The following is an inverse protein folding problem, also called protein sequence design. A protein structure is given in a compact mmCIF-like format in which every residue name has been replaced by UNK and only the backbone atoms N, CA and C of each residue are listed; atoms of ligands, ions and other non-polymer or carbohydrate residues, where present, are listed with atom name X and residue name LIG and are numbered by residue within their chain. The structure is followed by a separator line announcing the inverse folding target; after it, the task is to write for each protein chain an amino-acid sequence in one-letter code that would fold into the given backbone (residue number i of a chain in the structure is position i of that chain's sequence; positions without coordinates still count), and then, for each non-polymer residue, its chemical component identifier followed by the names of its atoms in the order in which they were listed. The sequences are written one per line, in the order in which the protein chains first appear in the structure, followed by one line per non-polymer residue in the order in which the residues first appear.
data_IF_163220595187
#
_entry.id   IF_163220595187
#
_cell.length_a   1.000
_cell.length_b   1.000
_cell.length_c   1.000
_cell.angle_alpha   90.00
_cell.angle_beta   90.00
_cell.angle_gamma   90.00
#
_symmetry.space_group_name_H-M   'P 1'
#
loop_
_entity.id
_entity.type
_entity.pdbx_description
1 polymer ?
#
# COMPACT_ATOMS: atom_id res chain seq x y z
N UNK A 1 -61.79 -7.92 -25.40
CA UNK A 1 -61.55 -9.42 -23.90
C UNK A 1 -60.79 -10.73 -24.39
N UNK A 2 -60.80 -10.93 -25.71
CA UNK A 2 -60.03 -12.39 -26.70
C UNK A 2 -58.65 -11.37 -26.55
N UNK A 3 -58.36 -10.88 -26.92
CA UNK A 3 -56.91 -9.60 -27.33
C UNK A 3 -55.71 -9.64 -25.96
N UNK A 4 -56.38 -8.91 -24.70
CA UNK A 4 -55.49 -9.13 -23.93
C UNK A 4 -54.73 -10.48 -23.34
N UNK A 5 -55.75 -11.66 -23.30
CA UNK A 5 -55.21 -12.88 -23.14
C UNK A 5 -53.87 -13.80 -24.13
N UNK A 6 -54.09 -12.73 -24.74
CA UNK A 6 -53.25 -13.43 -26.03
C UNK A 6 -51.72 -12.71 -25.66
N UNK A 7 -52.08 -11.33 -25.28
CA UNK A 7 -51.06 -10.60 -25.16
C UNK A 7 -50.17 -10.76 -23.47
N UNK A 8 -50.73 -11.15 -22.03
CA UNK A 8 -50.42 -12.03 -20.89
C UNK A 8 -49.76 -13.28 -21.07
N UNK A 9 -50.36 -14.16 -22.16
CA UNK A 9 -49.91 -15.66 -22.59
C UNK A 9 -48.31 -15.65 -22.91
N UNK A 10 -48.05 -14.05 -23.81
CA UNK A 10 -46.96 -13.94 -24.62
C UNK A 10 -45.84 -13.34 -23.26
N UNK A 11 -46.63 -12.52 -22.56
CA UNK A 11 -45.69 -11.83 -21.30
C UNK A 11 -45.34 -13.07 -20.63
N UNK A 12 -46.32 -14.23 -20.24
CA UNK A 12 -45.78 -15.21 -19.52
C UNK A 12 -44.54 -16.32 -19.77
N UNK A 13 -44.56 -16.37 -21.19
CA UNK A 13 -43.88 -17.41 -21.69
C UNK A 13 -42.52 -16.14 -22.10
N UNK A 14 -42.63 -15.23 -22.24
CA UNK A 14 -40.93 -14.14 -22.21
C UNK A 14 -40.18 -14.25 -20.61
N UNK A 15 -41.17 -14.30 -19.58
CA UNK A 15 -40.76 -14.46 -18.00
C UNK A 15 -39.94 -15.99 -17.99
N UNK A 16 -40.98 -16.90 -18.44
CA UNK A 16 -39.98 -18.23 -18.75
C UNK A 16 -38.83 -18.75 -19.21
N UNK A 17 -38.87 -17.92 -19.75
CA UNK A 17 -37.65 -17.69 -21.52
C UNK A 17 -36.40 -17.19 -20.52
N UNK A 18 -37.00 -15.97 -20.07
CA UNK A 18 -35.98 -15.40 -19.42
C UNK A 18 -34.83 -16.03 -17.51
N UNK A 19 -36.26 -16.84 -17.59
CA UNK A 19 -35.92 -17.78 -16.18
C UNK A 19 -35.08 -18.90 -16.79
N UNK A 20 -35.12 -19.32 -17.71
CA UNK A 20 -34.38 -20.71 -18.13
C UNK A 20 -33.18 -20.29 -18.58
N UNK A 21 -33.21 -19.13 -19.44
CA UNK A 21 -31.54 -18.23 -19.62
C UNK A 21 -30.74 -17.76 -18.42
N UNK A 22 -31.57 -17.55 -17.34
CA UNK A 22 -30.53 -17.63 -16.00
C UNK A 22 -30.41 -18.87 -15.51
N UNK A 23 -31.25 -19.68 -15.41
CA UNK A 23 -30.58 -21.10 -14.32
C UNK A 23 -29.81 -21.93 -15.43
N UNK A 24 -29.61 -21.55 -16.85
CA UNK A 24 -28.57 -22.32 -17.35
C UNK A 24 -27.15 -21.74 -17.48
N UNK A 25 -27.23 -20.55 -17.66
CA UNK A 25 -25.85 -19.62 -17.21
C UNK A 25 -24.92 -20.04 -15.96
N UNK A 26 -24.69 -21.12 -16.21
CA UNK A 26 -22.94 -21.85 -15.14
C UNK A 26 -22.38 -22.40 -16.86
N UNK A 27 -21.62 -21.54 -16.90
CA UNK A 27 -20.56 -21.61 -17.49
C UNK A 27 -19.48 -22.02 -17.43
N UNK A 28 -19.04 -23.31 -16.61
CA UNK A 28 -17.70 -23.77 -16.30
C UNK A 28 -16.52 -23.65 -17.36
N UNK A 29 -16.00 -21.98 -17.22
CA UNK A 29 -14.75 -22.23 -17.90
C UNK A 29 -14.01 -22.59 -17.44
N UNK A 30 -12.94 -23.81 -17.33
CA UNK A 30 -12.51 -24.71 -17.57
C UNK A 30 -11.14 -23.84 -18.31
N UNK A 31 -10.78 -23.36 -17.88
CA UNK A 31 -9.58 -21.99 -18.12
C UNK A 31 -8.77 -23.39 -18.49
N UNK A 32 -8.53 -24.58 -18.97
CA UNK A 32 -7.03 -24.81 -19.47
C UNK A 32 -6.56 -23.91 -20.64
N UNK A 33 -6.01 -23.23 -20.72
CA UNK A 33 -5.28 -22.41 -21.52
C UNK A 33 -4.14 -22.18 -20.76
N UNK A 34 -3.14 -23.51 -20.29
CA UNK A 34 -1.78 -23.30 -19.90
C UNK A 34 -0.57 -22.77 -20.94
N UNK A 35 -0.81 -21.32 -21.03
CA UNK A 35 0.02 -21.14 -22.25
C UNK A 35 1.92 -21.21 -21.67
N UNK A 36 1.89 -22.10 -22.66
CA UNK A 36 3.47 -23.05 -22.16
C UNK A 36 4.71 -21.81 -23.19
N UNK A 37 4.76 -20.97 -21.71
CA UNK A 37 5.64 -19.55 -21.87
C UNK A 37 6.66 -20.76 -21.69
N UNK A 38 7.33 -20.88 -23.06
CA UNK A 38 9.06 -21.92 -23.00
C UNK A 38 10.08 -20.85 -22.36
N UNK A 39 10.31 -21.26 -21.12
CA UNK A 39 11.44 -21.65 -20.52
C UNK A 39 12.39 -20.84 -20.84
N UNK A 40 12.45 -19.46 -20.56
CA UNK A 40 12.93 -18.43 -20.18
C UNK A 40 12.49 -17.89 -18.60
N UNK A 41 12.99 -18.77 -17.74
CA UNK A 41 12.70 -18.47 -16.34
C UNK A 41 14.28 -18.44 -16.29
N UNK A 42 14.37 -17.01 -16.64
CA UNK A 42 15.09 -15.71 -15.61
C UNK A 42 15.30 -16.40 -14.35
N UNK A 43 16.47 -16.77 -13.57
CA UNK A 43 15.86 -16.78 -12.25
C UNK A 43 16.12 -16.20 -11.37
N UNK A 44 14.69 -15.98 -11.24
CA UNK A 44 14.59 -15.31 -10.37
C UNK A 44 15.19 -15.43 -8.93
N UNK A 45 16.32 -15.01 -8.88
CA UNK A 45 16.69 -15.37 -7.11
C UNK A 45 16.19 -14.47 -6.37
N UNK A 46 15.04 -15.00 -5.47
CA UNK A 46 14.44 -14.48 -4.42
C UNK A 46 15.49 -13.40 -3.50
N UNK A 47 15.15 -12.63 -3.82
CA UNK A 47 16.10 -11.24 -2.78
C UNK A 47 14.56 -11.31 -1.31
N UNK A 48 15.95 -12.04 -0.72
CA UNK A 48 15.33 -11.69 0.84
C UNK A 48 15.65 -10.15 1.61
N UNK A 49 14.45 -9.45 2.18
CA UNK A 49 15.52 -8.34 3.00
C UNK A 49 14.84 -8.29 4.15
N UNK A 50 15.81 -8.04 5.18
CA UNK A 50 16.16 -8.19 6.65
C UNK A 50 15.97 -6.88 7.64
N UNK A 51 14.91 -6.92 8.18
CA UNK A 51 15.06 -5.15 8.83
C UNK A 51 16.50 -5.27 10.01
N UNK A 52 16.56 -4.58 10.41
CA UNK A 52 18.24 -4.35 10.88
C UNK A 52 17.91 -3.19 11.68
N UNK A 53 17.13 -2.46 11.90
CA UNK A 53 16.69 -1.26 12.83
C UNK A 53 16.96 -1.38 13.92
N UNK A 54 16.53 -2.09 14.55
CA UNK A 54 16.47 -2.58 15.68
C UNK A 54 18.00 -2.98 16.40
N UNK A 55 18.77 -3.64 15.74
CA UNK A 55 20.29 -4.43 15.61
C UNK A 55 21.05 -3.04 15.32
N UNK A 56 20.94 -2.43 14.48
CA UNK A 56 21.61 -0.94 14.09
C UNK A 56 21.08 0.02 15.38
N UNK A 57 20.83 -0.29 16.42
CA UNK A 57 20.00 0.98 17.34
C UNK A 57 19.58 1.82 17.00
N UNK A 58 18.80 1.96 15.57
CA UNK A 58 17.94 3.09 15.53
C UNK A 58 16.65 2.55 15.82
N UNK A 59 16.07 1.53 16.81
CA UNK A 59 14.69 1.54 16.62
C UNK A 59 13.93 2.23 17.56
N UNK A 60 14.35 3.36 18.04
CA UNK A 60 13.77 4.62 18.83
C UNK A 60 13.61 5.77 18.10
N UNK A 61 14.47 5.51 16.70
CA UNK A 61 13.73 6.80 15.82
C UNK A 61 12.25 7.02 15.61
N UNK A 62 12.18 8.42 15.72
CA UNK A 62 10.64 8.70 15.04
C UNK A 62 10.38 9.83 14.79
N UNK A 63 9.87 9.42 13.35
CA UNK A 63 9.45 11.08 12.38
C UNK A 63 7.82 11.52 12.85
N UNK A 64 8.16 12.51 13.01
CA UNK A 64 6.50 12.75 12.56
C UNK A 64 6.96 14.53 11.91
N UNK A 65 5.80 14.53 10.79
CA UNK A 65 5.63 15.44 9.84
C UNK A 65 5.03 16.90 10.52
N UNK A 66 4.55 17.05 11.45
CA UNK A 66 3.73 17.69 12.20
C UNK A 66 2.07 17.93 11.47
N UNK A 67 1.70 16.81 11.63
CA UNK A 67 -0.20 16.63 10.77
C UNK A 67 -0.77 17.06 11.70
N UNK A 68 -1.35 17.97 10.90
CA UNK A 68 -3.16 18.43 11.67
C UNK A 68 -4.13 18.46 11.18
N UNK A 69 -4.33 17.83 10.06
CA UNK A 69 -5.03 17.99 8.98
C UNK A 69 -5.27 18.90 7.94
N UNK A 70 -4.66 20.30 7.94
CA UNK A 70 -4.52 21.20 7.05
C UNK A 70 -3.47 21.02 5.70
N UNK A 71 -2.92 20.22 5.78
CA UNK A 71 -1.81 19.30 4.69
C UNK A 71 -0.85 20.89 4.54
N UNK A 72 -0.32 21.42 5.39
CA UNK A 72 0.86 22.27 4.87
C UNK A 72 2.00 21.72 4.16
N UNK A 73 2.94 22.34 3.46
CA UNK A 73 4.02 21.58 3.04
C UNK A 73 5.05 20.94 3.89
N UNK A 74 4.95 21.09 4.88
CA UNK A 74 5.94 20.34 5.92
C UNK A 74 4.45 18.75 6.13
N UNK A 75 3.73 18.71 6.36
CA UNK A 75 3.11 17.27 6.51
C UNK A 75 3.15 16.48 5.14
N UNK A 76 3.20 17.16 4.42
CA UNK A 76 3.25 16.41 2.68
C UNK A 76 4.82 15.64 2.59
N UNK A 77 5.87 16.27 3.36
CA UNK A 77 7.28 16.11 3.32
C UNK A 77 7.87 14.77 4.13
N UNK A 78 8.34 14.00 3.99
CA UNK A 78 9.06 12.65 4.74
C UNK A 78 10.22 13.34 5.47
N UNK A 79 10.72 12.30 6.17
CA UNK A 79 11.69 12.39 6.91
C UNK A 79 13.07 12.79 5.98
N UNK A 80 14.28 13.25 6.60
CA UNK A 80 15.42 13.12 5.87
C UNK A 80 16.55 12.79 7.13
N UNK A 81 17.89 12.72 6.39
CA UNK A 81 18.84 12.20 6.91
C UNK A 81 20.27 12.40 6.15
N UNK A 82 20.99 11.88 7.10
CA UNK A 82 23.09 12.23 6.24
C UNK A 82 23.88 11.15 7.07
N UNK A 83 25.14 10.97 6.35
CA UNK A 83 26.33 10.72 7.34
C UNK A 83 26.77 11.61 7.38
N UNK A 84 27.32 11.93 8.71
CA UNK A 84 28.49 12.34 8.72
C UNK A 84 29.88 11.99 10.27
N UNK A 85 31.06 12.27 9.66
CA UNK A 85 31.54 11.62 11.14
C UNK A 85 32.07 13.40 11.76
N UNK A 86 31.08 13.65 12.88
CA UNK A 86 30.87 14.61 13.58
C UNK A 86 32.04 14.77 14.49
N UNK A 87 33.00 14.18 15.20
CA UNK A 87 33.59 13.81 15.84
C UNK A 87 35.30 13.51 15.74
N UNK A 88 35.46 13.32 14.19
CA UNK A 88 36.67 13.21 13.47
C UNK A 88 37.26 12.18 14.13
N UNK A 89 36.54 10.94 14.42
CA UNK A 89 37.30 9.08 14.64
C UNK A 89 37.81 8.75 13.36
N UNK A 90 37.03 9.43 12.24
CA UNK A 90 36.93 8.59 11.08
C UNK A 90 35.87 7.64 10.87
N UNK A 91 34.79 7.15 11.67
CA UNK A 91 33.49 6.74 11.53
C UNK A 91 32.37 7.17 11.02
N UNK A 92 31.80 6.81 9.96
CA UNK A 92 30.69 7.83 9.59
C UNK A 92 29.48 7.58 11.06
N UNK A 93 28.92 8.87 11.71
CA UNK A 93 27.77 8.64 12.12
C UNK A 93 26.52 9.09 11.34
N UNK A 94 25.42 8.93 12.07
CA UNK A 94 23.79 9.13 11.39
C UNK A 94 23.43 10.05 11.78
N UNK A 95 23.22 11.02 10.87
CA UNK A 95 21.70 11.94 11.40
C UNK A 95 20.64 11.62 10.74
N UNK A 96 19.30 12.14 11.80
CA UNK A 96 18.59 12.32 11.06
C UNK A 96 17.06 13.08 11.44
N UNK A 97 16.21 13.31 10.92
CA UNK A 97 15.43 14.51 10.95
C UNK A 97 13.76 14.09 11.30
N UNK A 98 13.76 14.12 12.65
CA UNK A 98 12.90 13.55 13.54
C UNK A 98 11.42 14.64 12.64
N UNK A 99 11.40 16.26 12.67
CA UNK A 99 10.54 16.52 12.16
C UNK A 99 10.28 17.48 13.32
N UNK A 100 8.51 17.49 13.59
CA UNK A 100 8.35 18.42 14.95
C UNK A 100 7.04 18.74 15.11
N UNK A 101 5.90 19.28 15.67
CA UNK A 101 5.10 19.31 15.66
C UNK A 101 4.64 21.29 16.53
N UNK A 102 3.42 21.44 15.65
CA UNK A 102 3.00 22.90 15.34
C UNK A 102 2.39 23.10 16.94
N UNK A 103 3.16 24.57 17.56
CA UNK A 103 2.84 24.69 19.33
C UNK A 103 1.46 25.49 19.57
N UNK A 104 0.87 25.67 18.50
CA UNK A 104 -0.18 25.90 18.33
C UNK A 104 -1.75 25.29 17.94
N UNK A 105 -1.15 24.00 17.47
CA UNK A 105 -2.15 22.90 17.04
C UNK A 105 -1.92 21.55 17.48
N UNK A 106 -0.70 21.48 17.73
CA UNK A 106 -0.58 19.96 18.30
C UNK A 106 0.29 19.82 19.62
N UNK A 107 0.48 18.95 20.48
CA UNK A 107 1.39 19.06 21.41
C UNK A 107 1.86 17.87 21.56
N UNK A 108 2.94 17.53 20.95
CA UNK A 108 3.84 15.99 20.86
C UNK A 108 5.46 16.21 20.96
N UNK A 109 5.51 16.07 22.16
CA UNK A 109 7.17 15.72 22.45
C UNK A 109 7.96 15.07 21.49
N UNK A 110 8.37 15.79 20.67
CA UNK A 110 9.65 14.77 19.76
C UNK A 110 10.72 15.42 19.20
N UNK A 111 11.97 14.76 19.45
CA UNK A 111 12.90 15.33 18.93
C UNK A 111 12.96 15.51 17.46
N UNK A 112 13.27 17.05 16.86
CA UNK A 112 13.78 17.61 15.62
C UNK A 112 14.76 16.71 15.09
N UNK A 113 15.44 15.92 15.94
CA UNK A 113 17.33 15.71 15.27
C UNK A 113 17.67 14.78 15.92
N UNK A 114 17.92 14.03 15.13
CA UNK A 114 18.62 12.65 16.06
C UNK A 114 20.04 12.25 15.99
N UNK A 115 21.36 12.49 16.74
CA UNK A 115 22.50 11.63 15.96
C UNK A 115 22.74 10.68 16.75
N UNK A 116 22.79 9.73 15.77
CA UNK A 116 23.58 8.60 16.26
C UNK A 116 24.98 8.17 16.07
N UNK A 117 25.43 8.22 16.86
CA UNK A 117 27.32 8.01 16.94
C UNK A 117 27.50 6.02 16.59
N UNK A 118 28.10 6.27 15.76
CA UNK A 118 29.19 4.53 15.55
C UNK A 118 30.38 4.79 16.24
N UNK A 119 30.48 3.40 16.60
CA UNK A 119 31.63 2.89 17.72
C UNK A 119 31.74 1.81 17.67
#
# INVERSE_FOLDING_TARGET
MMLDKFAQLNRFFYILLIFMVLLFSCNNRDSTEKISLSQNKSRITNIEFSDVTTDAGLGNFIHDNGSFGKMWFPEQMGSGGGFIDYNNDGWLDILLIGGGSWKNYTKRNIKTLWLYKNN
#
